data_IF_420971342229
#
_entry.id   IF_420971342229
#
_cell.length_a   1.000
_cell.length_b   1.000
_cell.length_c   1.000
_cell.angle_alpha   90.00
_cell.angle_beta   90.00
_cell.angle_gamma   90.00
#
_symmetry.space_group_name_H-M   'P 1'
#
loop_
_entity.id
_entity.type
_entity.pdbx_description
1 polymer ?
#
# COMPACT_ATOMS: atom_id res chain seq x y z
N UNK A 1 11.38 -8.58 25.36
CA UNK A 1 10.45 -8.47 24.10
C UNK A 1 10.96 -9.25 23.05
N UNK A 2 10.35 -10.14 22.02
CA UNK A 2 10.89 -10.54 21.08
C UNK A 2 10.76 -9.38 19.77
N UNK A 3 11.66 -9.30 18.86
CA UNK A 3 11.39 -8.52 17.18
C UNK A 3 12.60 -8.82 16.97
N UNK A 4 11.96 -8.31 15.42
CA UNK A 4 13.02 -8.26 14.18
C UNK A 4 14.34 -7.38 14.18
N UNK A 5 15.11 -7.73 14.26
CA UNK A 5 16.32 -6.71 14.23
C UNK A 5 17.12 -6.40 13.26
N UNK A 6 17.22 -5.26 12.10
CA UNK A 6 18.46 -4.77 11.59
C UNK A 6 19.37 -4.67 12.12
N UNK A 7 20.32 -5.52 12.18
CA UNK A 7 21.65 -4.66 12.39
C UNK A 7 22.70 -4.32 11.63
N UNK A 8 22.96 -4.54 10.89
CA UNK A 8 22.98 -4.18 9.60
C UNK A 8 22.51 -3.69 7.93
N UNK A 9 22.65 -2.66 7.15
CA UNK A 9 22.04 -2.65 5.82
C UNK A 9 22.57 -4.05 5.35
N UNK A 10 21.64 -4.40 4.49
CA UNK A 10 22.20 -5.76 3.51
C UNK A 10 21.30 -6.55 3.21
N UNK A 11 21.39 -8.32 2.71
CA UNK A 11 20.18 -8.73 2.72
C UNK A 11 19.60 -9.53 3.29
N UNK A 12 18.25 -9.41 3.06
CA UNK A 12 16.95 -9.70 4.11
C UNK A 12 17.21 -11.39 5.06
N UNK A 13 18.08 -11.84 4.68
CA UNK A 13 18.22 -13.31 5.59
C UNK A 13 18.86 -12.57 6.61
N UNK A 14 19.82 -11.07 6.99
CA UNK A 14 20.68 -10.82 7.46
C UNK A 14 19.92 -10.51 9.00
N UNK A 15 18.12 -10.66 8.72
CA UNK A 15 17.46 -9.75 9.90
C UNK A 15 16.97 -11.05 10.85
N UNK A 16 17.35 -11.00 11.73
CA UNK A 16 17.07 -12.07 13.13
C UNK A 16 15.99 -11.55 14.12
N UNK A 17 15.45 -12.71 14.36
CA UNK A 17 14.31 -12.53 15.56
C UNK A 17 15.22 -12.75 16.68
N UNK A 18 15.25 -12.20 17.78
CA UNK A 18 15.65 -11.83 18.91
C UNK A 18 15.22 -10.97 20.39
N UNK A 19 15.67 -11.69 21.50
CA UNK A 19 15.12 -10.73 22.60
C UNK A 19 15.67 -9.54 22.78
N UNK A 20 15.14 -8.48 22.83
CA UNK A 20 15.67 -7.33 23.25
C UNK A 20 14.82 -6.53 24.33
N UNK A 21 15.05 -5.36 25.08
CA UNK A 21 14.42 -4.64 25.89
C UNK A 21 13.06 -4.40 25.08
N UNK A 22 11.82 -4.46 26.34
CA UNK A 22 10.52 -3.08 25.68
C UNK A 22 10.93 -1.75 25.61
N UNK A 23 10.56 -1.39 24.59
CA UNK A 23 10.53 0.10 24.02
C UNK A 23 10.08 1.08 25.46
N UNK A 24 11.05 1.76 25.87
CA UNK A 24 10.33 2.81 27.02
C UNK A 24 9.12 4.06 26.44
N UNK A 25 8.23 2.83 27.62
CA UNK A 25 7.37 4.45 27.34
C UNK A 25 7.77 5.49 27.61
N UNK A 26 7.19 6.56 26.70
CA UNK A 26 7.65 8.17 26.98
C UNK A 26 5.80 9.01 26.88
N UNK A 27 6.35 10.29 27.69
CA UNK A 27 4.87 10.90 27.70
C UNK A 27 4.30 10.86 26.16
N UNK A 28 2.80 11.15 25.99
CA UNK A 28 2.17 11.07 25.17
C UNK A 28 2.17 9.67 24.40
N UNK A 29 2.42 8.78 25.13
CA UNK A 29 2.78 7.30 24.20
C UNK A 29 1.80 6.80 25.04
N UNK A 30 1.52 4.80 24.17
CA UNK A 30 0.90 4.21 24.90
C UNK A 30 1.73 2.82 24.27
N UNK A 31 1.82 1.73 25.19
CA UNK A 31 2.22 0.42 24.56
C UNK A 31 1.34 -0.59 24.43
N UNK A 32 1.71 -1.02 23.04
CA UNK A 32 0.46 -1.77 22.16
C UNK A 32 1.38 -3.39 22.51
N UNK A 33 0.49 -4.40 22.77
CA UNK A 33 0.70 -5.75 22.70
C UNK A 33 0.09 -5.42 20.95
N UNK A 34 1.23 -6.25 20.49
CA UNK A 34 1.08 -6.70 18.93
C UNK A 34 0.21 -7.61 18.45
N UNK A 35 -0.63 -7.55 17.92
CA UNK A 35 -1.72 -9.00 17.13
C UNK A 35 -1.14 -9.44 15.47
N UNK A 36 -0.79 -8.02 15.02
CA UNK A 36 -0.30 -8.26 13.39
C UNK A 36 0.53 -7.20 12.76
N UNK A 37 1.09 -7.20 12.18
CA UNK A 37 2.21 -6.57 11.76
C UNK A 37 2.03 -6.49 10.33
N UNK A 38 1.35 -5.31 9.39
CA UNK A 38 1.45 -5.23 8.01
C UNK A 38 3.33 -5.83 7.27
N UNK A 39 3.33 -6.52 6.56
CA UNK A 39 4.74 -6.07 5.30
C UNK A 39 4.09 -5.74 4.32
N UNK A 40 5.30 -4.62 4.11
CA UNK A 40 5.34 -3.52 3.08
C UNK A 40 6.69 -3.56 1.91
N UNK A 41 6.30 -4.31 0.56
CA UNK A 41 7.66 -3.53 0.05
C UNK A 41 8.78 -2.72 0.37
N UNK A 42 8.43 -1.50 1.17
CA UNK A 42 9.28 -0.58 1.81
C UNK A 42 9.95 -0.84 3.02
N UNK A 43 9.55 -1.72 3.66
CA UNK A 43 10.29 -2.62 4.89
C UNK A 43 11.38 -3.06 4.60
N UNK A 44 11.03 -4.23 3.24
CA UNK A 44 12.89 -4.33 2.60
C UNK A 44 13.73 -3.98 2.06
N UNK A 45 12.99 -2.50 1.15
CA UNK A 45 13.90 -1.41 0.74
C UNK A 45 14.94 -0.30 2.15
N UNK A 46 13.95 -0.37 3.21
CA UNK A 46 14.70 -0.15 4.56
C UNK A 46 15.63 -1.08 4.93
N UNK A 47 15.42 -2.05 5.18
CA UNK A 47 16.70 -3.39 5.83
C UNK A 47 17.78 -3.35 4.90
N UNK A 48 17.48 -3.30 3.35
CA UNK A 48 18.34 -3.55 2.78
C UNK A 48 19.46 -2.11 2.33
N UNK A 49 19.01 -1.26 3.08
CA UNK A 49 19.53 0.61 2.64
C UNK A 49 19.31 1.01 1.75
N UNK A 50 18.28 0.37 0.85
CA UNK A 50 17.84 1.04 -0.66
C UNK A 50 16.64 1.83 -1.07
N UNK A 51 16.63 2.43 0.76
CA UNK A 51 15.46 3.52 0.48
C UNK A 51 15.76 4.75 0.74
N UNK A 52 15.22 5.78 0.71
CA UNK A 52 15.58 7.18 0.58
C UNK A 52 16.05 7.40 1.94
N UNK A 53 15.48 6.87 2.94
CA UNK A 53 15.24 7.31 4.31
C UNK A 53 16.02 5.93 4.95
N UNK A 54 17.82 6.37 5.76
CA UNK A 54 17.85 5.36 6.03
C UNK A 54 18.22 5.43 7.97
N UNK A 55 17.29 4.46 8.59
CA UNK A 55 17.07 4.64 9.92
C UNK A 55 18.34 4.30 10.58
N UNK A 56 18.75 5.25 12.00
CA UNK A 56 19.87 4.53 12.40
C UNK A 56 20.23 3.00 13.00
N UNK A 57 21.23 2.29 13.22
CA UNK A 57 21.72 0.86 12.91
C UNK A 57 21.58 0.72 14.46
N UNK A 58 21.29 -0.31 15.20
CA UNK A 58 20.14 -1.37 15.14
C UNK A 58 18.52 -0.61 15.46
N UNK A 59 17.79 -0.82 14.26
CA UNK A 59 16.20 -0.65 14.32
C UNK A 59 15.73 -1.90 13.96
N UNK A 60 14.08 -1.82 13.96
CA UNK A 60 13.32 -3.02 14.33
C UNK A 60 12.60 -2.53 12.83
N UNK A 61 12.27 -3.43 11.49
CA UNK A 61 11.25 -3.08 10.39
C UNK A 61 10.09 -2.71 10.94
N UNK A 62 8.61 -2.74 10.34
CA UNK A 62 7.98 -2.75 10.29
C UNK A 62 6.68 -1.20 10.56
N UNK A 63 6.00 -0.63 9.55
CA UNK A 63 5.76 0.60 9.21
C UNK A 63 4.14 0.77 10.22
N UNK A 64 3.55 -0.73 9.83
CA UNK A 64 1.99 -0.46 10.44
C UNK A 64 1.94 -2.02 11.59
N UNK A 65 0.99 -1.45 12.65
CA UNK A 65 0.94 -2.50 13.39
C UNK A 65 -1.16 -2.35 13.73
N UNK A 66 -1.08 -3.67 14.02
CA UNK A 66 -2.46 -3.87 14.69
C UNK A 66 -2.00 -4.19 16.24
N UNK A 67 -2.53 -3.40 17.15
CA UNK A 67 -2.30 -4.22 18.32
C UNK A 67 -3.45 -3.66 19.78
N UNK A 68 -3.18 -4.16 20.99
CA UNK A 68 -4.00 -4.24 22.23
C UNK A 68 -3.21 -3.01 22.84
N UNK A 69 -4.07 -1.95 23.22
CA UNK A 69 -3.07 -0.77 24.22
C UNK A 69 -3.20 -1.47 25.74
N UNK A 70 -1.63 -2.24 26.33
CA UNK A 70 -1.59 -2.64 27.16
C UNK A 70 -1.05 -1.91 28.66
N UNK A 71 -1.02 -0.71 28.14
CA UNK A 71 -0.26 0.57 28.97
C UNK A 71 -0.11 1.57 28.81
N UNK A 72 -0.49 2.80 29.40
CA UNK A 72 -0.21 4.02 28.61
C UNK A 72 0.32 4.84 30.06
N UNK A 73 0.80 6.15 28.81
CA UNK A 73 1.82 7.16 29.71
C UNK A 73 0.99 8.07 30.71
N UNK A 74 1.05 8.26 32.00
CA UNK A 74 0.69 8.91 32.93
C UNK A 74 -0.12 10.45 32.77
N UNK A 75 0.16 11.22 31.49
CA UNK A 75 -0.30 11.79 30.33
C UNK A 75 -1.41 11.40 29.63
N UNK A 76 -1.48 10.72 29.52
CA UNK A 76 -2.50 9.61 28.79
C UNK A 76 -3.98 9.20 29.17
N UNK A 77 -4.93 9.24 28.45
CA UNK A 77 -6.07 8.92 29.45
C UNK A 77 -6.13 7.56 29.06
N UNK A 78 -6.64 7.30 30.74
CA UNK A 78 -6.85 5.19 30.65
C UNK A 78 -7.66 4.83 29.75
N UNK A 79 -8.55 5.56 29.23
CA UNK A 79 -9.76 4.86 28.24
C UNK A 79 -9.16 4.58 26.86
N UNK A 80 -7.65 4.34 26.68
CA UNK A 80 -7.16 3.67 25.60
C UNK A 80 -7.27 2.53 26.06
N UNK A 81 -7.05 2.22 27.45
CA UNK A 81 -6.37 0.51 28.22
C UNK A 81 -7.90 -0.59 27.43
N UNK A 82 -7.14 -1.54 27.04
CA UNK A 82 -7.79 -2.79 25.81
C UNK A 82 -8.30 -2.09 24.81
N UNK A 83 -7.98 -1.27 23.83
CA UNK A 83 -8.58 -0.47 22.81
C UNK A 83 -7.86 -1.37 21.84
N UNK A 84 -8.48 -2.29 20.87
CA UNK A 84 -7.56 -2.61 19.55
C UNK A 84 -7.83 -1.35 18.68
N UNK A 85 -6.08 -0.83 18.28
CA UNK A 85 -6.33 0.27 17.38
C UNK A 85 -4.96 -0.48 15.91
N UNK A 86 -5.30 0.31 14.97
CA UNK A 86 -4.15 0.11 14.28
C UNK A 86 -2.74 1.95 14.43
N UNK A 87 -1.78 1.45 14.53
CA UNK A 87 -0.70 2.34 14.95
C UNK A 87 0.10 2.20 13.43
N UNK A 88 0.42 3.74 12.97
CA UNK A 88 1.32 3.62 11.80
C UNK A 88 2.78 4.66 12.67
N UNK A 89 3.91 3.23 12.85
CA UNK A 89 5.27 3.73 13.57
C UNK A 89 5.98 4.37 12.68
N UNK A 90 5.94 4.11 11.34
CA UNK A 90 7.29 4.05 10.72
C UNK A 90 8.49 3.67 10.43
N UNK A 91 8.86 2.59 11.81
CA UNK A 91 9.23 1.83 11.96
C UNK A 91 9.27 1.02 13.50
N UNK A 92 9.44 -0.34 13.68
CA UNK A 92 9.51 -0.91 15.00
C UNK A 92 8.85 -1.62 15.60
N UNK A 93 7.45 -2.29 14.04
CA UNK A 93 6.24 -3.22 14.08
C UNK A 93 6.48 -4.18 14.22
N UNK A 94 7.65 -5.06 13.69
CA UNK A 94 8.36 -6.36 13.47
C UNK A 94 8.58 -6.61 15.34
N UNK A 95 7.50 -6.68 15.57
CA UNK A 95 7.84 -7.22 17.26
C UNK A 95 6.61 -7.80 17.89
N UNK A 96 6.83 -8.23 19.35
CA UNK A 96 5.53 -8.88 20.18
C UNK A 96 4.88 -7.29 21.08
N UNK A 97 5.84 -6.57 20.77
CA UNK A 97 5.16 -5.01 21.46
C UNK A 97 5.98 -4.13 20.78
N UNK A 98 4.98 -2.91 21.14
CA UNK A 98 5.32 -1.37 19.97
C UNK A 98 4.93 -0.46 20.72
N UNK A 99 5.66 0.73 21.10
CA UNK A 99 4.89 2.20 21.43
C UNK A 99 4.70 3.19 20.85
N UNK A 100 3.41 3.84 20.45
CA UNK A 100 3.13 4.89 19.51
C UNK A 100 2.25 5.89 20.90
N UNK A 101 2.63 7.09 19.59
CA UNK A 101 2.03 8.42 20.22
C UNK A 101 0.63 8.12 19.72
N UNK A 102 -0.29 8.93 20.83
CA UNK A 102 -1.73 8.41 21.13
C UNK A 102 -2.51 8.82 19.33
N UNK A 103 -1.99 10.36 18.77
CA UNK A 103 -1.99 10.56 17.63
C UNK A 103 -1.93 9.98 16.42
N UNK A 104 -1.29 8.78 16.87
CA UNK A 104 -0.96 7.53 15.87
C UNK A 104 -2.31 6.41 15.40
N UNK A 105 -2.87 6.96 16.43
CA UNK A 105 -3.50 5.54 17.34
C UNK A 105 -4.72 6.03 16.24
N UNK A 106 -5.21 4.84 15.50
CA UNK A 106 -6.71 4.91 14.63
C UNK A 106 -7.73 3.33 15.24
N UNK A 107 -8.76 3.67 15.61
CA UNK A 107 -9.72 3.23 16.14
C UNK A 107 -10.15 1.96 14.49
N UNK A 108 -9.94 0.82 14.99
CA UNK A 108 -10.27 0.09 13.56
C UNK A 108 -11.88 -0.47 13.84
N UNK A 109 -12.58 -0.45 12.57
CA UNK A 109 -13.79 -0.92 12.26
C UNK A 109 -14.15 -2.17 12.30
N UNK A 110 -15.13 -2.73 13.46
CA UNK A 110 -15.77 -3.96 13.43
C UNK A 110 -15.62 -4.81 12.37
N UNK A 111 -15.97 -4.53 11.32
CA UNK A 111 -15.73 -5.31 9.73
C UNK A 111 -14.81 -5.40 9.28
N UNK A 112 -13.44 -4.93 9.65
CA UNK A 112 -11.81 -5.01 9.77
C UNK A 112 -12.19 -6.33 10.50
N UNK A 113 -11.16 -7.66 9.91
CA UNK A 113 -10.24 -8.50 10.73
C UNK A 113 -8.90 -7.91 11.09
N UNK A 114 -8.91 -8.22 11.87
CA UNK A 114 -6.99 -8.02 12.01
C UNK A 114 -6.07 -7.57 11.15
N UNK A 115 -6.21 -9.08 10.16
CA UNK A 115 -4.98 -9.15 9.41
C UNK A 115 -5.28 -7.85 8.24
N UNK A 116 -6.48 -7.63 7.81
CA UNK A 116 -7.26 -6.51 7.21
C UNK A 116 -6.34 -5.58 7.57
N UNK A 117 -6.67 -4.77 8.85
CA UNK A 117 -6.30 -3.41 9.61
C UNK A 117 -4.85 -3.51 9.70
N UNK A 118 -4.20 -4.48 9.98
CA UNK A 118 -2.68 -4.38 9.76
C UNK A 118 -1.74 -4.58 8.47
N UNK A 119 -2.70 -4.47 7.08
CA UNK A 119 -1.93 -4.13 6.35
C UNK A 119 -2.59 -3.41 4.94
N UNK A 120 -4.01 -2.80 5.47
CA UNK A 120 -4.71 -2.18 4.46
C UNK A 120 -3.70 -0.98 4.62
N UNK A 121 -3.62 -0.34 5.40
CA UNK A 121 -2.84 1.48 5.46
C UNK A 121 -2.60 1.78 5.01
N UNK A 122 -1.05 1.70 4.16
CA UNK A 122 0.02 1.77 3.19
C UNK A 122 -0.78 1.72 1.69
N UNK A 123 -1.21 0.69 1.15
CA UNK A 123 -2.12 0.44 0.37
C UNK A 123 -2.93 1.42 -0.02
N UNK A 124 -3.91 1.23 0.72
CA UNK A 124 -4.89 2.32 0.65
C UNK A 124 -5.01 3.72 0.80
N UNK A 125 -4.16 4.42 1.58
CA UNK A 125 -3.39 5.78 1.46
C UNK A 125 -3.17 6.12 0.40
N UNK A 126 -2.23 5.08 -0.27
CA UNK A 126 -1.64 5.66 -1.68
C UNK A 126 -2.40 5.88 -2.89
N UNK A 127 -3.25 4.76 -2.77
CA UNK A 127 -4.44 5.14 -3.69
C UNK A 127 -4.95 6.32 -3.53
N UNK A 128 -5.76 6.24 -2.27
CA UNK A 128 -6.58 7.54 -2.10
C UNK A 128 -6.09 8.91 -2.66
N UNK A 129 -4.71 8.99 -1.96
CA UNK A 129 -4.03 10.29 -2.73
C UNK A 129 -3.62 10.43 -4.00
N UNK A 130 -3.91 9.22 -4.59
CA UNK A 130 -3.27 9.23 -5.76
C UNK A 130 -4.82 9.91 -6.04
N UNK A 131 -5.73 9.31 -6.49
CA UNK A 131 -7.13 9.75 -7.10
C UNK A 131 -7.81 10.59 -6.23
N UNK A 132 -7.84 11.17 -5.30
CA UNK A 132 -8.34 12.08 -4.61
C UNK A 132 -8.14 13.19 -4.57
N UNK A 133 -6.72 13.05 -4.23
CA UNK A 133 -5.67 14.02 -3.73
C UNK A 133 -4.60 14.79 -5.22
N UNK A 134 -4.20 13.76 -6.02
CA UNK A 134 -3.67 13.99 -6.88
C UNK A 134 -4.51 14.43 -8.35
N UNK A 135 -5.19 13.50 -8.66
CA UNK A 135 -6.11 13.50 -9.49
C UNK A 135 -7.70 14.68 -9.29
N UNK A 136 -7.80 14.64 -8.29
CA UNK A 136 -9.08 15.40 -8.18
C UNK A 136 -10.69 15.37 -7.98
N UNK A 137 -10.10 13.77 -7.69
CA UNK A 137 -11.50 12.66 -7.95
C UNK A 137 -12.71 13.04 -6.87
N UNK A 138 -13.48 13.31 -7.26
CA UNK A 138 -15.01 13.71 -5.82
C UNK A 138 -15.37 12.30 -5.65
N UNK A 139 -14.54 11.74 -4.21
CA UNK A 139 -15.47 10.17 -4.03
C UNK A 139 -17.18 10.29 -3.77
N UNK A 140 -17.61 11.56 -4.07
CA UNK A 140 -18.57 11.60 -3.41
C UNK A 140 -19.72 11.31 -4.47
N UNK A 141 -19.46 11.26 -5.72
CA UNK A 141 -19.93 11.45 -7.18
C UNK A 141 -19.20 10.70 -7.92
N UNK A 142 -19.64 9.32 -7.88
CA UNK A 142 -18.71 7.80 -8.98
C UNK A 142 -19.37 8.25 -10.17
N UNK A 143 -20.38 8.87 -10.35
CA UNK A 143 -20.72 8.73 -11.52
C UNK A 143 -20.23 9.68 -12.82
N UNK A 144 -19.60 10.65 -12.23
CA UNK A 144 -18.70 11.37 -13.06
C UNK A 144 -17.04 10.95 -13.89
N UNK A 145 -16.96 9.47 -12.94
CA UNK A 145 -16.42 8.51 -14.19
C UNK A 145 -17.05 7.82 -14.23
N UNK A 146 -18.03 7.49 -14.88
CA UNK A 146 -18.72 6.46 -15.58
C UNK A 146 -18.62 6.59 -17.36
N UNK A 147 -17.53 5.71 -17.13
CA UNK A 147 -17.79 5.34 -19.02
C UNK A 147 -15.74 5.66 -18.78
N UNK A 148 -15.25 5.38 -18.14
CA UNK A 148 -14.03 6.30 -17.76
C UNK A 148 -13.35 5.02 -17.94
N UNK A 149 -11.64 4.88 -18.14
CA UNK A 149 -11.34 3.59 -17.82
C UNK A 149 -9.68 4.08 -17.60
N UNK A 150 -9.58 2.88 -16.43
CA UNK A 150 -8.09 3.35 -15.49
C UNK A 150 -7.66 1.27 -15.67
N UNK A 151 -6.47 2.00 -16.26
CA UNK A 151 -5.47 1.10 -16.06
C UNK A 151 -4.51 0.72 -14.84
N UNK A 152 -4.38 -0.36 -14.54
CA UNK A 152 -3.87 -0.47 -12.96
C UNK A 152 -2.34 -1.69 -13.31
N UNK A 153 -1.52 -1.04 -13.20
CA UNK A 153 -0.30 -2.18 -13.55
C UNK A 153 0.07 -2.60 -12.03
N UNK A 154 0.62 -4.09 -12.22
CA UNK A 154 0.99 -4.86 -10.95
C UNK A 154 -0.43 -4.96 -10.24
N UNK A 155 -1.52 -5.07 -10.74
CA UNK A 155 -2.97 -5.42 -9.91
C UNK A 155 -3.05 -6.15 -8.95
N UNK A 156 -2.33 -7.66 -9.02
CA UNK A 156 -2.02 -8.51 -7.94
C UNK A 156 -1.00 -8.57 -6.62
N UNK A 157 -0.65 -7.32 -6.64
CA UNK A 157 0.20 -6.57 -5.10
C UNK A 157 -0.68 -5.55 -4.47
N UNK A 158 -0.22 -5.58 -3.13
CA UNK A 158 -0.83 -5.09 -2.36
C UNK A 158 -1.64 -3.62 -3.08
N UNK A 159 -0.52 -2.61 -3.24
CA UNK A 159 -1.02 -0.79 -3.84
C UNK A 159 -1.95 -1.50 -4.92
N UNK A 160 -1.50 -2.17 -5.75
CA UNK A 160 -2.20 -2.07 -7.16
C UNK A 160 -3.73 -2.73 -6.94
N UNK A 161 -3.64 -3.89 -5.96
CA UNK A 161 -5.16 -4.61 -5.74
C UNK A 161 -5.90 -3.34 -4.80
N UNK A 162 -5.09 -2.49 -4.19
CA UNK A 162 -6.12 -1.38 -3.54
C UNK A 162 -6.73 -0.49 -4.55
N UNK A 163 -5.53 0.19 -5.55
CA UNK A 163 -6.02 0.74 -7.07
C UNK A 163 -7.43 0.23 -7.36
N UNK A 164 -7.18 -1.26 -7.48
CA UNK A 164 -8.49 -1.95 -8.39
C UNK A 164 -9.89 -1.48 -7.48
N UNK A 165 -9.56 -1.98 -6.40
CA UNK A 165 -11.04 -1.85 -5.46
C UNK A 165 -11.30 -0.11 -5.26
N UNK A 166 -10.17 0.71 -5.25
CA UNK A 166 -10.70 1.98 -5.11
C UNK A 166 -11.34 2.60 -6.48
N UNK A 167 -10.40 2.02 -7.26
CA UNK A 167 -11.45 2.52 -9.28
C UNK A 167 -12.68 2.19 -9.40
N UNK A 168 -13.09 1.29 -8.87
CA UNK A 168 -14.13 0.69 -9.17
C UNK A 168 -15.38 0.95 -8.21
N UNK A 169 -14.92 1.38 -6.70
CA UNK A 169 -15.83 2.26 -5.96
C UNK A 169 -15.80 3.74 -6.36
N UNK A 170 -14.94 4.36 -7.05
CA UNK A 170 -14.75 5.47 -7.57
C UNK A 170 -15.72 5.98 -8.89
N UNK A 171 -16.00 4.78 -9.42
CA UNK A 171 -16.63 4.28 -10.97
C UNK A 171 -15.93 4.49 -12.30
N UNK A 172 -14.56 3.88 -11.85
CA UNK A 172 -14.28 3.65 -13.18
C UNK A 172 -14.22 2.41 -13.63
N UNK A 173 -14.05 2.27 -14.94
CA UNK A 173 -14.03 0.52 -15.87
C UNK A 173 -12.80 0.18 -15.53
N UNK A 174 -12.05 -0.43 -14.76
CA UNK A 174 -10.89 -1.03 -14.16
C UNK A 174 -10.14 -2.04 -15.36
N UNK A 175 -9.26 -1.92 -15.99
CA UNK A 175 -8.36 -3.06 -16.47
C UNK A 175 -7.30 -3.76 -15.39
N UNK A 176 -7.28 -4.43 -15.09
CA UNK A 176 -6.24 -5.02 -14.17
C UNK A 176 -5.17 -5.56 -14.72
N UNK A 177 -3.73 -5.30 -14.99
CA UNK A 177 -2.32 -6.26 -15.26
C UNK A 177 -1.69 -6.81 -14.23
N UNK A 178 -1.76 -7.71 -14.76
CA UNK A 178 -0.95 -8.85 -13.73
C UNK A 178 -0.92 -10.33 -14.02
N UNK A 179 1.06 -10.61 -13.45
CA UNK A 179 1.66 -11.41 -14.11
C UNK A 179 1.00 -13.37 -14.06
N UNK A 180 0.22 -13.72 -12.75
CA UNK A 180 -0.11 -15.26 -12.77
C UNK A 180 -1.83 -15.11 -12.69
N UNK A 181 -2.01 -16.22 -13.40
CA UNK A 181 -3.42 -16.20 -13.36
C UNK A 181 -4.81 -16.21 -11.84
N UNK A 182 -3.66 -16.69 -10.65
CA UNK A 182 -4.55 -16.14 -9.05
C UNK A 182 -4.59 -14.59 -8.87
N UNK A 183 -3.53 -14.05 -9.22
CA UNK A 183 -3.41 -11.91 -9.40
C UNK A 183 -4.45 -11.81 -10.06
N UNK A 184 -4.72 -12.54 -11.47
CA UNK A 184 -6.03 -11.73 -12.06
C UNK A 184 -7.05 -12.03 -11.72
N UNK A 185 -7.28 -13.36 -10.84
CA UNK A 185 -8.68 -13.38 -10.74
C UNK A 185 -8.99 -12.75 -9.54
N UNK A 186 -7.84 -12.72 -8.33
CA UNK A 186 -7.86 -11.78 -7.60
C UNK A 186 -8.75 -10.07 -7.78
N UNK A 187 -8.01 -9.78 -8.57
CA UNK A 187 -8.45 -8.72 -9.25
C UNK A 187 -9.77 -8.47 -10.17
N UNK A 188 -10.17 -9.02 -10.86
CA UNK A 188 -11.69 -9.71 -11.11
C UNK A 188 -12.62 -9.84 -10.05
N UNK A 189 -12.05 -10.56 -8.66
CA UNK A 189 -12.94 -10.96 -7.80
C UNK A 189 -12.99 -9.52 -7.04
N UNK A 190 -12.15 -8.26 -6.88
CA UNK A 190 -12.38 -6.91 -6.23
C UNK A 190 -13.00 -5.61 -7.66
N UNK A 191 -13.83 -6.29 -8.58
CA UNK A 191 -14.58 -5.87 -9.64
C UNK A 191 -13.88 -4.74 -10.62
N UNK A 192 -12.45 -5.71 -10.76
CA UNK A 192 -12.02 -5.38 -12.11
C UNK A 192 -12.44 -5.64 -13.30
N UNK A 193 -13.33 -4.81 -14.49
CA UNK A 193 -13.91 -5.69 -15.51
C UNK A 193 -13.16 -6.19 -16.55
N UNK A 194 -11.76 -6.10 -16.64
CA UNK A 194 -11.19 -7.03 -17.46
C UNK A 194 -9.31 -7.15 -16.66
N UNK A 195 -9.09 -8.53 -16.99
CA UNK A 195 -7.74 -8.72 -16.42
C UNK A 195 -7.00 -9.32 -17.72
N UNK A 196 -5.80 -8.42 -17.71
CA UNK A 196 -4.67 -9.01 -18.34
C UNK A 196 -3.79 -9.51 -18.02
N UNK A 197 -2.57 -10.51 -18.86
CA UNK A 197 -1.89 -11.23 -18.44
C UNK A 197 0.01 -10.26 -18.83
N UNK A 198 0.52 -9.98 -18.05
CA UNK A 198 1.36 -9.31 -18.63
C UNK A 198 2.76 -10.09 -19.21
N UNK A 199 2.82 -11.53 -19.01
CA UNK A 199 3.85 -12.33 -19.47
C UNK A 199 3.54 -12.50 -21.32
N UNK A 200 2.07 -12.09 -21.62
CA UNK A 200 2.33 -11.94 -23.26
C UNK A 200 3.29 -10.94 -23.64
N UNK A 201 3.65 -9.72 -23.21
CA UNK A 201 4.92 -8.21 -23.62
C UNK A 201 3.76 -7.29 -23.25
N UNK A 202 4.79 -6.53 -22.87
CA UNK A 202 4.44 -4.76 -22.78
C UNK A 202 3.49 -4.28 -24.01
N UNK A 203 4.49 -4.88 -25.23
CA UNK A 203 2.88 -4.12 -26.28
C UNK A 203 1.54 -4.53 -26.38
N UNK A 204 1.72 -6.13 -26.43
CA UNK A 204 0.05 -6.47 -26.15
C UNK A 204 -0.71 -6.09 -24.40
N UNK A 205 -0.32 -6.15 -24.08
CA UNK A 205 -1.27 -5.37 -22.66
C UNK A 205 -1.16 -3.64 -23.20
N UNK A 206 -0.77 -3.16 -23.75
CA UNK A 206 -0.74 -1.92 -24.22
C UNK A 206 -2.27 -1.93 -25.33
N UNK A 207 -2.17 -2.82 -26.56
CA UNK A 207 -2.98 -2.67 -27.63
C UNK A 207 -4.14 -3.61 -26.83
N UNK A 208 -4.35 -4.60 -25.91
CA UNK A 208 -5.43 -5.28 -25.73
C UNK A 208 -5.80 -3.70 -24.55
N UNK A 209 -5.41 -3.14 -23.57
CA UNK A 209 -5.65 -1.96 -22.75
C UNK A 209 -6.91 -0.88 -24.00
N UNK A 210 -5.97 -0.76 -24.76
CA UNK A 210 -6.51 0.51 -26.05
C UNK A 210 -8.24 -0.28 -26.41
N UNK A 211 -7.62 -1.70 -27.07
CA UNK A 211 -8.78 -2.07 -27.61
C UNK A 211 -10.04 -2.70 -26.47
N UNK A 212 -9.74 -2.54 -25.38
CA UNK A 212 -11.23 -2.83 -24.43
C UNK A 212 -11.30 -1.34 -24.04
N UNK A 213 -10.78 -0.08 -23.82
CA UNK A 213 -11.31 0.96 -23.53
C UNK A 213 -11.99 1.81 -24.90
N UNK A 214 -11.63 1.00 -25.81
CA UNK A 214 -12.39 2.13 -27.35
C UNK A 214 -11.45 2.60 -27.63
N UNK A 215 -10.06 2.79 -28.00
CA UNK A 215 -8.79 3.70 -28.27
C UNK A 215 -8.19 4.37 -27.22
N UNK A 216 -8.58 4.18 -25.80
CA UNK A 216 -7.42 4.86 -25.08
C UNK A 216 -7.81 5.07 -23.60
N UNK A 217 -6.92 4.54 -22.58
CA UNK A 217 -7.34 5.01 -21.02
C UNK A 217 -7.53 5.78 -20.46
N UNK A 218 -8.31 6.21 -19.61
CA UNK A 218 -8.13 7.89 -18.87
C UNK A 218 -7.40 8.01 -17.72
N UNK A 219 -6.90 6.96 -17.18
CA UNK A 219 -5.89 6.74 -16.19
C UNK A 219 -5.15 5.35 -16.11
N UNK A 220 -3.75 5.78 -16.04
CA UNK A 220 -2.83 4.87 -16.11
C UNK A 220 -2.33 4.60 -14.65
N UNK A 221 -2.26 3.73 -13.65
CA UNK A 221 -1.72 3.81 -12.48
C UNK A 221 -0.88 2.82 -12.28
N UNK A 222 0.57 3.47 -11.98
CA UNK A 222 1.58 2.56 -11.98
C UNK A 222 2.37 2.38 -11.03
N UNK A 223 2.54 1.08 -10.29
CA UNK A 223 3.67 1.28 -9.00
C UNK A 223 4.94 0.09 -9.63
N UNK A 224 4.57 -0.21 -10.78
CA UNK A 224 5.92 -0.97 -11.22
C UNK A 224 6.77 0.04 -12.26
N UNK A 225 6.38 0.75 -13.12
CA UNK A 225 7.19 1.28 -14.01
C UNK A 225 8.11 0.18 -15.05
N UNK A 226 9.28 0.78 -15.23
CA UNK A 226 10.13 -0.14 -16.20
C UNK A 226 9.62 -0.13 -17.55
N UNK A 227 9.77 -1.40 -18.01
CA UNK A 227 9.21 -1.55 -19.91
C UNK A 227 7.95 -1.07 -20.07
N UNK A 228 7.24 -1.78 -19.46
CA UNK A 228 5.87 -1.81 -19.20
C UNK A 228 4.97 -0.35 -19.15
N UNK A 229 5.73 0.19 -17.62
CA UNK A 229 5.17 1.75 -17.76
C UNK A 229 5.47 2.64 -19.05
N UNK A 230 6.48 2.30 -19.36
CA UNK A 230 7.01 3.17 -20.98
C UNK A 230 6.10 2.91 -21.75
N UNK A 231 5.89 1.85 -22.17
CA UNK A 231 4.71 1.35 -23.28
C UNK A 231 3.09 1.71 -22.97
N UNK A 232 2.99 1.55 -21.92
CA UNK A 232 1.69 1.63 -21.34
C UNK A 232 1.24 3.37 -21.60
N UNK A 233 2.03 3.85 -21.24
CA UNK A 233 1.81 5.80 -21.17
C UNK A 233 1.43 5.75 -23.02
N UNK A 234 1.77 4.78 -23.94
CA UNK A 234 1.04 5.16 -25.26
C UNK A 234 -0.85 4.74 -25.33
N UNK A 235 -1.08 3.68 -23.93
CA UNK A 235 -2.49 3.26 -23.76
C UNK A 235 -3.22 4.36 -23.67
N UNK A 236 -2.71 5.65 -22.76
CA UNK A 236 -3.18 6.68 -22.61
C UNK A 236 -4.15 7.66 -24.21
N UNK A 237 -5.20 8.33 -23.64
CA UNK A 237 -6.10 9.08 -24.81
C UNK A 237 -6.13 10.10 -24.36
N UNK A 238 -6.71 11.27 -25.24
CA UNK A 238 -6.68 12.59 -24.97
C UNK A 238 -6.95 12.86 -23.38
N UNK A 239 -6.10 13.96 -22.96
CA UNK A 239 -5.97 14.33 -21.63
C UNK A 239 -5.82 13.24 -20.48
N UNK A 240 -5.53 12.45 -21.10
CA UNK A 240 -5.17 11.15 -20.07
C UNK A 240 -3.98 10.98 -18.86
N UNK A 241 -4.29 10.48 -17.87
CA UNK A 241 -3.43 10.85 -16.72
C UNK A 241 -2.63 9.47 -16.47
N UNK A 242 -1.30 9.60 -16.19
CA UNK A 242 -0.44 8.53 -15.93
C UNK A 242 -0.13 8.81 -14.32
N UNK A 243 -0.51 8.12 -13.38
CA UNK A 243 -0.09 7.75 -11.83
C UNK A 243 1.44 7.13 -11.61
N UNK A 244 2.70 7.72 -11.41
CA UNK A 244 3.71 7.28 -10.79
C UNK A 244 3.42 6.91 -9.48
N UNK A 245 3.46 5.73 -9.33
CA UNK A 245 3.23 5.01 -7.91
C UNK A 245 4.76 4.59 -7.41
N UNK A 246 5.33 4.26 -8.12
CA UNK A 246 6.66 2.94 -7.68
C UNK A 246 7.34 2.55 -9.16
N UNK A 247 8.13 2.02 -8.65
CA UNK A 247 9.37 1.46 -9.96
C UNK A 247 9.71 0.02 -9.28
N UNK A 248 9.29 -0.52 -8.98
CA UNK A 248 9.54 -2.39 -8.58
C UNK A 248 10.03 -3.04 -9.78
N UNK A 249 9.84 -2.62 -10.94
CA UNK A 249 10.09 -2.65 -12.00
C UNK A 249 11.40 -1.92 -12.83
N UNK A 250 11.83 -1.01 -12.27
CA UNK A 250 12.90 -0.20 -12.59
C UNK A 250 12.06 1.28 -13.18
N UNK A 251 13.21 2.48 -12.79
CA UNK A 251 12.55 3.40 -13.22
C UNK A 251 12.26 3.55 -14.98
N UNK A 252 11.10 4.54 -15.00
CA UNK A 252 10.68 4.15 -16.48
C UNK A 252 11.14 5.54 -17.27
N UNK A 253 11.63 5.64 -18.50
CA UNK A 253 12.32 6.56 -19.09
C UNK A 253 10.82 7.02 -20.18
N UNK A 254 9.96 7.76 -19.72
CA UNK A 254 9.35 8.28 -20.18
C UNK A 254 8.87 9.09 -21.10
N UNK A 255 8.86 9.32 -22.62
CA UNK A 255 9.32 10.34 -23.56
C UNK A 255 8.52 11.32 -23.72
N UNK A 256 9.12 12.78 -23.55
CA UNK A 256 8.19 14.22 -22.93
C UNK A 256 7.56 13.70 -24.84
N UNK A 257 7.70 14.18 -25.90
CA UNK A 257 6.80 13.62 -27.22
C UNK A 257 5.70 12.99 -26.78
N UNK A 258 5.81 12.16 -26.10
CA UNK A 258 4.80 11.17 -26.15
C UNK A 258 3.52 11.72 -24.87
N UNK A 259 4.06 12.48 -24.21
CA UNK A 259 3.35 13.42 -23.29
C UNK A 259 2.75 14.27 -23.78
N UNK A 260 3.43 15.67 -24.40
CA UNK A 260 3.04 16.62 -25.39
C UNK A 260 1.69 15.82 -26.44
N UNK A 261 1.98 15.52 -27.11
CA UNK A 261 0.35 14.25 -27.71
C UNK A 261 -0.30 13.90 -27.36
N UNK A 262 -1.18 14.26 -27.44
CA UNK A 262 -3.07 13.85 -26.72
C UNK A 262 -2.73 14.44 -25.35
N UNK A 263 -2.15 15.89 -25.05
CA UNK A 263 -2.05 16.72 -23.90
C UNK A 263 -1.84 15.80 -22.47
N UNK A 264 -1.18 14.40 -22.59
CA UNK A 264 -1.21 13.78 -21.74
C UNK A 264 -0.63 14.18 -20.49
N UNK A 265 -0.79 14.00 -18.79
CA UNK A 265 -0.37 14.39 -17.78
C UNK A 265 0.48 13.21 -17.72
N UNK A 266 1.70 13.58 -16.60
CA UNK A 266 2.50 12.54 -15.83
C UNK A 266 2.32 13.32 -14.61
N UNK A 267 2.03 12.87 -13.42
CA UNK A 267 1.32 13.26 -11.87
C UNK A 267 2.08 12.47 -11.25
N UNK A 268 2.89 12.62 -10.37
CA UNK A 268 4.11 11.95 -9.36
C UNK A 268 3.08 11.96 -8.08
N UNK A 269 2.87 10.38 -7.52
CA UNK A 269 2.60 10.09 -5.76
C UNK A 269 3.42 9.66 -5.04
N UNK A 270 3.47 10.95 -3.95
CA UNK A 270 4.38 10.77 -2.80
C UNK A 270 3.95 10.97 -1.49
N UNK A 271 2.75 9.71 -1.46
CA UNK A 271 2.01 9.91 -0.48
C UNK A 271 3.13 9.87 0.67
N UNK A 272 3.82 9.32 1.13
CA UNK A 272 4.59 8.73 2.54
C UNK A 272 5.23 10.46 2.66
N UNK A 273 5.86 11.23 1.88
CA UNK A 273 6.35 12.70 1.80
C UNK A 273 5.28 13.63 2.56
N UNK A 274 4.23 13.82 1.77
CA UNK A 274 3.40 14.38 1.59
C UNK A 274 2.49 14.37 3.19
N UNK A 275 2.54 13.01 4.11
CA UNK A 275 1.64 12.77 5.15
C UNK A 275 3.18 13.26 6.01
N UNK A 276 3.82 12.93 6.15
CA UNK A 276 4.87 13.55 7.10
C UNK A 276 4.72 15.17 7.06
N UNK A 277 4.58 15.80 5.58
CA UNK A 277 4.30 17.39 5.96
C UNK A 277 3.11 17.83 6.77
N UNK A 278 1.74 16.79 6.11
CA UNK A 278 0.64 17.30 6.46
C UNK A 278 0.18 16.38 7.67
N UNK A 279 0.20 16.10 9.02
CA UNK A 279 -0.40 14.70 9.45
C UNK A 279 -1.97 15.42 9.67
N UNK A 280 -2.30 16.33 10.20
CA UNK A 280 -4.11 16.39 10.21
C UNK A 280 -4.72 16.26 8.97
N UNK A 281 -4.15 16.04 7.79
CA UNK A 281 -4.94 16.44 6.79
C UNK A 281 -4.76 14.57 6.48
N UNK A 282 -3.73 14.20 6.60
CA UNK A 282 -3.54 12.03 6.50
C UNK A 282 -4.41 12.12 7.45
N UNK A 283 -4.26 11.68 8.58
CA UNK A 283 -5.61 11.68 9.66
C UNK A 283 -6.90 11.42 9.07
N UNK A 284 -7.42 13.24 8.68
CA UNK A 284 -8.76 13.39 7.83
C UNK A 284 -9.02 12.30 6.77
N UNK A 285 -8.10 11.75 5.70
CA UNK A 285 -7.91 11.27 4.46
C UNK A 285 -8.27 10.24 4.66
N UNK A 286 -7.48 9.35 5.74
CA UNK A 286 -7.38 8.22 6.58
C UNK A 286 -8.86 7.91 7.04
N UNK A 287 -9.48 8.92 7.87
CA UNK A 287 -10.65 8.75 7.88
C UNK A 287 -11.97 8.67 7.44
N UNK A 288 -11.65 8.83 6.26
CA UNK A 288 -11.99 8.81 4.49
C UNK A 288 -12.35 7.51 4.38
N UNK A 289 -11.33 6.83 4.15
CA UNK A 289 -11.20 5.60 3.58
C UNK A 289 -11.58 4.64 4.45
N UNK A 290 -11.82 4.65 5.63
CA UNK A 290 -12.63 3.97 6.80
C UNK A 290 -13.53 3.88 6.75
N UNK A 291 -14.02 5.46 6.34
CA UNK A 291 -16.13 5.35 6.31
C UNK A 291 -16.20 4.64 4.86
N UNK A 292 -15.53 4.85 3.85
CA UNK A 292 -15.66 3.62 2.48
C UNK A 292 -16.09 2.40 3.24
N UNK A 293 -14.61 1.79 3.81
CA UNK A 293 -14.64 0.76 4.60
C UNK A 293 -15.95 0.22 5.12
N UNK A 294 -16.03 0.58 6.22
CA UNK A 294 -17.37 0.74 7.20
C UNK A 294 -18.53 0.14 6.31
N UNK A 295 -18.88 1.36 5.02
CA UNK A 295 -20.50 1.24 4.07
C UNK A 295 -20.02 0.05 2.96
N UNK A 296 -18.95 -0.89 3.19
CA UNK A 296 -18.56 -1.88 2.52
C UNK A 296 -18.38 -1.16 1.16
N UNK A 297 -17.97 -0.09 0.49
CA UNK A 297 -17.75 0.41 -0.64
C UNK A 297 -16.61 0.10 -0.61
N UNK A 298 -15.10 0.02 0.14
CA UNK A 298 -14.02 -0.62 -0.20
C UNK A 298 -13.65 -1.66 0.77
N UNK A 299 -13.20 -2.76 0.34
CA UNK A 299 -13.40 -4.20 1.09
C UNK A 299 -11.69 -4.33 1.08
N UNK A 300 -10.83 -4.31 1.91
CA UNK A 300 -9.56 -4.80 1.76
C UNK A 300 -9.10 -6.39 1.99
N UNK A 301 -8.34 -6.77 1.51
CA UNK A 301 -8.34 -8.25 1.40
C UNK A 301 -7.34 -8.63 2.53
N UNK A 302 -7.86 -10.34 3.06
CA UNK A 302 -7.19 -10.69 3.82
C UNK A 302 -5.97 -11.07 3.46
N UNK A 303 -5.11 -10.75 4.07
CA UNK A 303 -3.28 -10.77 4.12
C UNK A 303 -3.21 -12.31 4.06
N UNK A 304 -1.72 -12.67 3.40
CA UNK A 304 -1.06 -13.91 3.70
C UNK A 304 -0.64 -14.04 5.09
N UNK A 305 -0.32 -14.51 6.06
CA UNK A 305 0.13 -14.76 7.30
C UNK A 305 1.02 -15.16 7.57
N UNK A 306 2.34 -14.88 8.17
CA UNK A 306 3.47 -15.58 7.97
C UNK A 306 3.45 -15.31 10.33
N UNK A 307 4.34 -16.39 10.50
CA UNK A 307 5.17 -16.18 11.73
C UNK A 307 5.86 -15.02 11.99
N UNK A 308 6.08 -13.86 12.97
CA UNK A 308 7.51 -13.43 13.13
C UNK A 308 8.41 -13.95 12.66
N UNK A 309 8.83 -15.02 13.31
CA UNK A 309 10.04 -15.81 13.08
C UNK A 309 10.82 -15.70 11.42
N UNK A 310 9.61 -16.00 10.70
CA UNK A 310 9.87 -15.76 9.32
C UNK A 310 9.55 -14.40 8.73
N UNK A 311 9.92 -13.22 9.15
CA UNK A 311 10.12 -12.24 8.36
C UNK A 311 10.68 -11.69 7.38
N UNK A 312 11.88 -12.39 7.62
CA UNK A 312 13.01 -12.33 6.20
C UNK A 312 12.51 -13.06 5.19
N UNK A 313 11.23 -14.27 5.08
CA UNK A 313 10.90 -14.89 4.21
C UNK A 313 9.46 -14.03 3.50
N UNK A 314 8.66 -13.53 4.54
CA UNK A 314 7.87 -12.73 4.26
C UNK A 314 8.37 -11.43 3.45
N UNK A 315 9.31 -10.67 3.43
CA UNK A 315 10.03 -10.20 3.02
C UNK A 315 10.42 -10.51 1.36
N UNK A 316 11.17 -11.66 1.00
CA UNK A 316 11.54 -12.27 0.20
C UNK A 316 10.97 -12.83 -0.43
N UNK A 317 9.29 -12.90 0.22
CA UNK A 317 8.73 -13.72 -0.98
C UNK A 317 7.73 -12.34 -1.93
N UNK A 318 7.82 -11.11 -0.77
CA UNK A 318 6.95 -9.87 -1.18
C UNK A 318 7.74 -9.30 -2.47
N UNK A 319 9.43 -9.34 -2.06
CA UNK A 319 10.62 -8.71 -3.31
C UNK A 319 10.43 -9.51 -4.29
N UNK A 320 10.21 -11.04 -4.49
CA UNK A 320 10.16 -11.85 -5.35
C UNK A 320 8.71 -12.30 -6.00
N UNK A 321 7.97 -11.04 -5.82
CA UNK A 321 6.77 -11.32 -6.46
C UNK A 321 5.52 -12.72 -6.17
N UNK A 322 5.98 -13.50 -5.25
CA UNK A 322 5.06 -14.79 -5.46
C UNK A 322 4.11 -14.55 -4.58
N UNK A 323 3.87 -13.40 -3.74
CA UNK A 323 2.58 -13.07 -3.20
C UNK A 323 1.41 -12.45 -3.92
N UNK A 324 0.14 -13.04 -3.96
CA UNK A 324 -0.89 -12.25 -4.22
C UNK A 324 -1.41 -11.15 -3.10
N UNK A 325 -1.71 -10.01 -3.16
CA UNK A 325 -2.25 -9.31 -2.40
C UNK A 325 -1.66 -8.54 -1.31
N UNK A 326 -1.74 -9.17 -0.03
CA UNK A 326 -1.00 -8.49 1.25
C UNK A 326 -0.25 -9.53 2.04
N UNK A 327 0.23 -8.94 2.94
CA UNK A 327 0.98 -10.02 4.10
C UNK A 327 1.41 -9.57 5.46
N UNK A 328 0.98 -9.87 6.51
CA UNK A 328 0.96 -9.66 7.94
C UNK A 328 1.86 -10.68 8.56
N UNK A 329 2.57 -9.58 9.66
CA UNK A 329 3.20 -11.00 10.71
C UNK A 329 2.28 -11.09 11.74
N UNK A 330 2.48 -12.32 12.51
CA UNK A 330 1.58 -12.66 13.43
C UNK A 330 2.67 -12.89 14.29
N UNK A 331 2.70 -12.42 16.02
CA UNK A 331 3.16 -13.40 17.13
C UNK A 331 3.16 -14.21 16.68
N UNK A 332 4.70 -15.19 17.33
CA UNK A 332 4.58 -16.74 17.37
C UNK A 332 5.46 -16.76 19.31
#
# INVERSE_FOLDING_TARGET
MRAVVCSEFGPLDGLKVVEIDEPKLRQGHVRLKVLASGVNYVDGLLAQGRYQIKPPLPFVPGMEVVGEVVEVASDVSASFMGSRVLANLGFGGYATQAVAHVDRLIEIPDVMSTGQAASFLQSYLTGWFAFVRRLGVDPSNPAANAGKWLLVLGAGGGVGLAAVDIGVALGYNVIAAASTADKRELALARGARHALDVSTGDNEVKERAKELSGGGIDVLYDPVGGSLGEVCLRALGEDGNYLVIGFVGGIPKLPANQVLLRNRRVTGVDWGAWAMRNPDANNAMLREVLAFIEKGSLSPVEPMTYPLSRAAEALADLEARRVAGKVALLPD
#
